data_IF_877540517540
#
_entry.id   IF_877540517540
#
_cell.length_a   1.000
_cell.length_b   1.000
_cell.length_c   1.000
_cell.angle_alpha   90.00
_cell.angle_beta   90.00
_cell.angle_gamma   90.00
#
_symmetry.space_group_name_H-M   'P 1'
#
loop_
_entity.id
_entity.type
_entity.pdbx_description
1 polymer ?
#
# COMPACT_ATOMS: atom_id res chain seq x y z
N UNK A 1 -18.76 -19.80 20.84
CA UNK A 1 -17.62 -19.93 20.19
C UNK A 1 -17.99 -18.73 19.07
N UNK A 2 -18.69 -17.31 19.17
CA UNK A 2 -19.18 -16.46 18.36
C UNK A 2 -17.96 -15.10 18.89
N UNK A 3 -18.07 -14.80 20.30
CA UNK A 3 -17.78 -13.57 20.87
C UNK A 3 -16.56 -12.42 19.84
N UNK A 4 -15.34 -13.71 19.38
CA UNK A 4 -14.61 -13.25 18.98
C UNK A 4 -14.07 -12.11 17.80
N UNK A 5 -15.57 -11.56 17.17
CA UNK A 5 -15.92 -10.70 15.71
C UNK A 5 -16.05 -9.66 16.81
N UNK A 6 -16.56 -8.90 17.79
CA UNK A 6 -17.32 -8.20 18.40
C UNK A 6 -15.75 -7.73 19.15
N UNK A 7 -15.17 -8.46 19.48
CA UNK A 7 -14.03 -7.74 20.49
C UNK A 7 -12.83 -7.24 19.66
N UNK A 8 -12.90 -7.42 18.01
CA UNK A 8 -12.03 -7.10 16.87
C UNK A 8 -13.15 -5.41 16.43
N UNK A 9 -13.95 -5.06 17.05
CA UNK A 9 -14.88 -3.99 16.69
C UNK A 9 -14.45 -2.90 18.00
N UNK A 10 -13.89 -3.63 18.94
CA UNK A 10 -12.94 -2.89 20.48
C UNK A 10 -11.69 -2.69 20.29
N UNK A 11 -11.10 -3.31 19.58
CA UNK A 11 -9.86 -2.74 18.97
C UNK A 11 -9.37 -1.74 18.31
N UNK A 12 -11.08 -1.11 17.48
CA UNK A 12 -10.84 -0.68 16.81
C UNK A 12 -9.77 0.69 17.20
N UNK A 13 -10.67 1.32 17.82
CA UNK A 13 -9.97 2.53 18.46
C UNK A 13 -7.89 2.77 18.95
N UNK A 14 -7.68 1.53 19.05
CA UNK A 14 -6.29 1.35 19.57
C UNK A 14 -5.92 0.84 18.08
N UNK A 15 -6.06 0.27 16.94
CA UNK A 15 -5.53 0.19 15.68
C UNK A 15 -6.27 0.65 14.22
N UNK A 16 -6.93 1.97 14.66
CA UNK A 16 -7.20 2.83 13.75
C UNK A 16 -6.21 3.19 13.21
N UNK A 17 -5.13 3.92 13.57
CA UNK A 17 -4.23 4.59 13.38
C UNK A 17 -3.22 3.72 12.44
N UNK A 18 -2.66 2.27 12.96
CA UNK A 18 -1.97 1.50 11.85
C UNK A 18 -2.51 1.21 10.55
N UNK A 19 -4.15 1.13 10.90
CA UNK A 19 -5.06 0.61 9.27
C UNK A 19 -5.11 1.84 8.75
N UNK A 20 -5.08 3.18 9.03
CA UNK A 20 -5.04 4.84 8.35
C UNK A 20 -3.65 4.83 7.78
N UNK A 21 -2.11 4.47 8.65
CA UNK A 21 -1.12 4.44 7.85
C UNK A 21 -1.15 3.70 6.61
N UNK A 22 -0.94 2.07 7.15
CA UNK A 22 -1.27 1.28 5.96
C UNK A 22 -1.98 1.83 4.65
N UNK A 23 -3.27 1.83 4.86
CA UNK A 23 -4.07 3.13 3.38
C UNK A 23 -3.31 3.89 2.73
N UNK A 24 -3.15 4.91 3.85
CA UNK A 24 -1.81 6.28 3.64
C UNK A 24 -1.12 5.70 2.52
N UNK A 25 0.27 4.66 3.12
CA UNK A 25 1.54 4.35 2.42
C UNK A 25 0.92 3.84 1.28
N UNK A 26 0.33 3.01 1.00
CA UNK A 26 -0.52 2.05 0.17
C UNK A 26 -1.48 3.35 -1.14
N UNK A 27 -2.01 4.08 -0.72
CA UNK A 27 -2.10 5.33 -1.65
C UNK A 27 -1.23 6.45 -2.17
N UNK A 28 -0.21 6.66 -1.33
CA UNK A 28 1.33 7.16 -1.79
C UNK A 28 2.21 6.35 -2.69
N UNK A 29 2.45 4.90 -2.47
CA UNK A 29 2.78 3.61 -3.48
C UNK A 29 2.13 3.90 -5.03
N UNK A 30 0.79 4.01 -4.88
CA UNK A 30 -0.02 3.81 -5.93
C UNK A 30 -0.01 5.41 -6.82
N UNK A 31 0.50 6.07 -5.98
CA UNK A 31 0.55 7.55 -6.52
C UNK A 31 2.05 7.75 -7.18
N UNK A 32 2.94 7.21 -6.77
CA UNK A 32 4.02 7.11 -7.16
C UNK A 32 4.32 6.40 -8.19
N UNK A 33 3.83 4.93 -8.23
CA UNK A 33 3.85 4.29 -9.74
C UNK A 33 3.45 5.03 -10.12
N UNK A 34 2.23 5.64 -10.48
CA UNK A 34 1.47 6.47 -11.69
C UNK A 34 2.31 7.48 -12.09
N UNK A 35 2.66 8.41 -11.04
CA UNK A 35 3.92 9.50 -11.48
C UNK A 35 5.35 8.78 -12.31
N UNK A 36 5.64 7.69 -11.86
CA UNK A 36 6.80 7.15 -12.46
C UNK A 36 6.34 6.28 -13.93
N UNK A 37 5.33 6.08 -13.96
CA UNK A 37 4.39 5.39 -15.31
C UNK A 37 4.36 6.57 -16.32
N UNK A 38 3.58 7.95 -15.60
CA UNK A 38 3.62 8.76 -16.77
C UNK A 38 4.50 9.66 -16.99
N UNK A 39 6.09 9.14 -16.37
CA UNK A 39 7.34 10.04 -16.52
C UNK A 39 8.13 8.72 -17.88
N UNK A 40 7.50 7.80 -17.99
CA UNK A 40 7.84 6.70 -18.46
C UNK A 40 9.13 5.84 -18.17
N UNK A 41 9.33 6.19 -16.62
CA UNK A 41 10.25 5.67 -15.88
C UNK A 41 9.84 4.20 -15.13
N UNK A 42 9.62 3.15 -16.76
CA UNK A 42 9.20 1.67 -16.40
C UNK A 42 9.81 0.71 -15.73
N UNK A 43 11.50 1.44 -15.38
CA UNK A 43 12.35 0.67 -15.10
C UNK A 43 12.03 0.81 -13.60
N UNK A 44 11.93 1.69 -12.80
CA UNK A 44 12.05 1.93 -11.64
C UNK A 44 11.26 0.40 -10.88
N UNK A 45 10.25 -0.14 -11.43
CA UNK A 45 9.64 -1.46 -10.58
C UNK A 45 9.38 -2.52 -11.74
N UNK A 46 10.13 -3.05 -12.01
CA UNK A 46 10.31 -4.04 -13.06
C UNK A 46 9.11 -5.37 -12.92
N UNK A 47 8.56 -5.32 -11.62
CA UNK A 47 7.49 -6.08 -10.95
C UNK A 47 5.99 -5.42 -11.76
N UNK A 48 5.83 -4.37 -11.66
CA UNK A 48 4.77 -3.55 -11.58
C UNK A 48 4.04 -3.07 -13.73
N UNK A 49 5.51 -3.81 -14.00
CA UNK A 49 5.42 -3.28 -16.00
C UNK A 49 3.99 -3.70 -16.15
N UNK A 50 3.33 -4.85 -15.98
CA UNK A 50 2.92 -5.54 -16.59
C UNK A 50 1.27 -5.11 -16.16
N UNK A 51 1.41 -4.78 -14.87
CA UNK A 51 0.18 -4.02 -14.13
C UNK A 51 -0.26 -2.52 -14.82
N UNK A 52 0.98 -2.22 -15.13
CA UNK A 52 0.57 -0.57 -15.77
C UNK A 52 -0.03 -1.16 -16.84
N UNK A 53 -0.01 -1.58 -17.89
CA UNK A 53 -0.65 -1.85 -18.65
C UNK A 53 -2.12 -2.47 -18.70
N UNK A 54 -2.45 -3.01 -17.45
CA UNK A 54 -3.65 -3.11 -17.15
C UNK A 54 -4.09 -1.96 -15.82
N UNK A 55 -4.98 -0.64 -16.17
CA UNK A 55 -4.96 -0.19 -15.38
C UNK A 55 -5.92 -0.24 -13.78
N UNK A 56 -7.04 -0.79 -14.51
CA UNK A 56 -7.68 -1.95 -13.41
C UNK A 56 -7.42 -3.25 -12.79
N UNK A 57 -6.21 -3.60 -13.03
CA UNK A 57 -5.55 -4.64 -12.75
C UNK A 57 -4.93 -4.24 -11.44
N UNK A 58 -3.58 -2.69 -11.82
CA UNK A 58 -2.86 -2.04 -10.92
C UNK A 58 -3.76 -1.19 -10.04
N UNK A 59 -5.03 -0.84 -10.31
CA UNK A 59 -6.20 -0.27 -8.90
C UNK A 59 -6.43 -1.18 -8.01
N UNK A 60 -6.92 -2.63 -8.75
CA UNK A 60 -7.17 -4.06 -7.77
C UNK A 60 -6.19 -3.97 -6.77
N UNK A 61 -5.01 -4.49 -7.20
CA UNK A 61 -3.81 -4.99 -6.18
C UNK A 61 -2.95 -3.65 -5.41
N UNK A 62 -3.02 -2.71 -5.88
CA UNK A 62 -2.71 -1.47 -5.19
C UNK A 62 -3.85 -0.22 -3.96
N UNK A 63 -4.78 -0.48 -4.09
CA UNK A 63 -5.57 0.01 -4.01
C UNK A 63 -6.86 -0.82 -3.26
N UNK A 64 -7.56 -2.01 -3.72
CA UNK A 64 -8.76 -2.64 -3.25
C UNK A 64 -7.99 -4.06 -2.25
N UNK A 65 -6.47 -4.50 -2.66
CA UNK A 65 -6.76 -5.15 -1.46
C UNK A 65 -6.03 -4.85 -1.14
N UNK A 66 -5.47 -3.78 -0.77
CA UNK A 66 -4.27 -2.86 0.60
C UNK A 66 -5.26 -2.57 1.56
N UNK A 67 -6.93 -2.23 0.72
CA UNK A 67 -7.97 -1.83 1.82
C UNK A 67 -8.68 -3.28 2.25
N UNK A 68 -8.66 -4.11 1.78
CA UNK A 68 -9.65 -5.26 2.37
C UNK A 68 -8.36 -6.06 2.90
N UNK A 69 -7.42 -5.87 3.12
CA UNK A 69 -5.97 -6.20 3.98
C UNK A 69 -6.17 -5.37 5.66
N UNK A 70 -6.28 -4.25 5.74
CA UNK A 70 -6.73 -2.85 6.12
C UNK A 70 -7.89 -3.53 7.26
N UNK A 71 -8.97 -3.78 6.46
CA UNK A 71 -10.48 -4.46 6.79
C UNK A 71 -10.22 -5.53 7.94
N UNK A 72 -9.77 -6.56 7.24
CA UNK A 72 -10.12 -7.81 7.97
C UNK A 72 -8.79 -7.98 8.65
N UNK A 73 -7.54 -7.50 8.65
CA UNK A 73 -6.47 -7.86 9.52
C UNK A 73 -6.73 -7.22 11.21
N UNK A 74 -6.29 -7.62 11.92
CA UNK A 74 -5.92 -7.11 13.53
C UNK A 74 -5.05 -6.03 13.29
N UNK A 75 -4.76 -5.06 14.38
CA UNK A 75 -3.83 -3.28 13.73
C UNK A 75 -2.47 -4.97 13.67
N UNK A 76 -2.15 -5.18 14.82
CA UNK A 76 -0.92 -5.50 14.93
C UNK A 76 0.09 -6.30 14.40
N UNK A 77 -1.29 -6.73 13.12
CA UNK A 77 -0.19 -7.89 12.45
C UNK A 77 -0.03 -6.87 10.88
N UNK A 78 -0.53 -5.55 10.81
CA UNK A 78 -0.24 -4.16 10.10
C UNK A 78 1.15 -4.02 9.87
N UNK A 79 1.29 -3.95 11.14
CA UNK A 79 2.95 -3.31 11.69
C UNK A 79 4.06 -3.51 10.63
N UNK A 80 4.27 -4.98 10.56
CA UNK A 80 5.43 -5.47 9.70
C UNK A 80 5.21 -5.29 8.33
N UNK A 81 3.79 -5.20 7.90
CA UNK A 81 3.11 -4.99 6.79
C UNK A 81 3.90 -3.15 6.56
N UNK A 82 3.66 -2.59 7.22
CA UNK A 82 3.43 -1.10 7.35
C UNK A 82 5.09 -0.61 6.78
N UNK A 83 5.93 -1.46 7.39
CA UNK A 83 7.01 -1.25 7.32
C UNK A 83 8.02 -1.73 6.51
N UNK A 84 7.17 -3.11 5.97
CA UNK A 84 7.72 -3.24 4.36
C UNK A 84 7.47 -2.01 3.39
N UNK A 85 6.23 -1.88 3.58
CA UNK A 85 5.53 -0.69 2.74
C UNK A 85 6.20 0.54 2.45
N UNK A 86 6.50 0.76 3.65
CA UNK A 86 7.59 2.52 4.07
C UNK A 86 8.92 1.99 3.05
N UNK A 87 9.56 1.07 3.16
CA UNK A 87 10.54 0.97 2.60
C UNK A 87 10.63 0.83 1.37
N UNK A 88 9.55 0.18 0.94
CA UNK A 88 9.15 0.03 -0.92
C UNK A 88 9.10 1.95 -1.31
N UNK A 89 8.48 2.33 -0.51
CA UNK A 89 7.67 3.66 -0.79
C UNK A 89 9.17 4.59 -0.83
N UNK A 90 9.88 4.27 0.21
CA UNK A 90 11.34 5.20 0.38
C UNK A 90 12.39 4.83 -0.96
N UNK A 91 12.50 3.93 -1.44
CA UNK A 91 13.03 3.23 -2.18
C UNK A 91 12.46 4.08 -3.65
N UNK A 92 11.05 4.03 -3.71
CA UNK A 92 10.19 4.67 -5.08
C UNK A 92 10.71 5.96 -4.85
N UNK A 93 10.79 6.88 -4.02
CA UNK A 93 10.77 8.16 -3.32
C UNK A 93 12.88 8.63 -4.14
N UNK A 94 13.24 7.80 -3.22
CA UNK A 94 14.97 7.92 -4.03
C UNK A 94 14.81 7.65 -5.05
N UNK A 95 14.70 6.66 -6.17
CA UNK A 95 14.81 6.42 -7.71
C UNK A 95 14.34 7.33 -8.48
N UNK A 96 13.29 7.99 -8.08
CA UNK A 96 11.98 9.03 -8.48
C UNK A 96 13.16 10.18 -8.81
N UNK A 97 14.07 10.84 -7.13
CA UNK A 97 14.44 11.88 -7.31
C UNK A 97 15.27 11.63 -8.09
N UNK A 98 16.59 10.40 -7.71
CA UNK A 98 17.27 10.44 -8.83
C UNK A 98 17.68 10.48 -10.05
N UNK A 99 16.04 10.16 -10.89
CA UNK A 99 15.69 10.45 -12.04
C UNK A 99 15.54 11.22 -12.76
N UNK A 100 14.56 12.38 -12.05
CA UNK A 100 14.09 13.65 -12.06
C UNK A 100 15.19 14.77 -12.13
N UNK A 101 16.40 14.63 -11.18
CA UNK A 101 17.99 15.90 -10.74
C UNK A 101 19.16 15.07 -11.80
#
# INVERSE_FOLDING_TARGET
>A
MVTGWLESSATFKRGTIAKACFILLSELDLTLTVLAAYLGLWEINPFIRFLIQVPVLLLVIKLVVPFLIAWFMPGRLLVPSIGLLALVVIWNIKELVVFLV
#
